data_IF_286392366721
#
_entry.id   IF_286392366721
#
_cell.length_a   1.000
_cell.length_b   1.000
_cell.length_c   1.000
_cell.angle_alpha   90.00
_cell.angle_beta   90.00
_cell.angle_gamma   90.00
#
_symmetry.space_group_name_H-M   'P 1'
#
loop_
_entity.id
_entity.type
_entity.pdbx_description
1 polymer ?
#
# COMPACT_ATOMS: atom_id res chain seq x y z
N UNK A 1 -14.90 4.90 8.30
CA UNK A 1 -15.07 4.23 7.08
C UNK A 1 -14.34 3.98 6.20
N UNK A 2 -14.05 2.86 5.37
CA UNK A 2 -12.59 3.16 4.36
C UNK A 2 -12.83 3.18 3.05
N UNK A 3 -14.24 3.82 2.74
CA UNK A 3 -14.56 3.93 1.06
C UNK A 3 -13.98 5.59 0.58
N UNK A 4 -12.67 5.42 -0.30
CA UNK A 4 -12.63 6.46 -0.66
C UNK A 4 -10.97 7.04 0.26
N UNK A 5 -10.73 5.98 1.53
CA UNK A 5 -9.36 6.22 1.38
C UNK A 5 -8.18 5.81 0.41
N UNK A 6 -7.05 6.06 0.47
CA UNK A 6 -5.98 5.75 -0.44
C UNK A 6 -5.41 5.16 0.68
N UNK A 7 -5.02 3.89 0.68
CA UNK A 7 -4.11 2.77 1.26
C UNK A 7 -2.85 2.60 0.54
N UNK A 8 -1.75 2.72 1.00
CA UNK A 8 0.03 2.83 0.59
C UNK A 8 0.12 1.38 1.17
N UNK A 9 0.18 0.07 -0.05
CA UNK A 9 1.31 -0.80 0.18
C UNK A 9 2.15 -1.14 0.46
N UNK A 10 3.61 -1.33 1.46
CA UNK A 10 4.77 -1.46 1.46
C UNK A 10 4.71 -2.58 1.39
N UNK A 11 4.96 -3.37 0.68
CA UNK A 11 5.39 -4.72 0.04
C UNK A 11 6.05 -5.57 -1.40
N UNK A 12 6.81 -6.47 -0.81
CA UNK A 12 7.06 -7.56 -1.83
C UNK A 12 5.88 -7.68 -2.91
N UNK A 13 6.41 -8.38 -4.12
CA UNK A 13 5.83 -9.37 -4.75
C UNK A 13 5.74 -11.22 -3.60
N UNK A 14 3.93 -11.26 -3.62
CA UNK A 14 3.69 -12.06 -2.57
C UNK A 14 2.34 -12.63 -2.81
N UNK A 15 1.62 -13.18 -2.07
CA UNK A 15 0.63 -14.02 -2.07
C UNK A 15 -0.36 -12.57 -0.94
N UNK A 16 0.41 -12.09 -0.31
CA UNK A 16 -0.27 -10.89 0.64
C UNK A 16 -0.40 -9.97 -0.03
N UNK A 17 0.75 -9.09 -0.73
CA UNK A 17 0.36 -8.25 -1.95
C UNK A 17 -0.69 -8.38 -2.60
N UNK A 18 -1.34 -9.49 -3.04
CA UNK A 18 -1.92 -9.37 -4.09
C UNK A 18 -3.44 -9.54 -3.32
N UNK A 19 -3.44 -10.11 -2.01
CA UNK A 19 -4.32 -10.20 -1.20
C UNK A 19 -4.98 -8.84 -0.24
N UNK A 20 -3.92 -7.93 -0.06
CA UNK A 20 -4.01 -6.66 0.21
C UNK A 20 -4.91 -5.76 -0.46
N UNK A 21 -4.59 -5.65 -1.66
CA UNK A 21 -5.13 -5.26 -3.28
C UNK A 21 -6.53 -5.49 -3.19
N UNK A 22 -6.86 -7.10 -2.73
CA UNK A 22 -8.54 -7.47 -3.32
C UNK A 22 -9.20 -7.12 -1.73
N UNK A 23 -8.79 -6.87 -0.85
CA UNK A 23 -9.01 -6.56 0.74
C UNK A 23 -9.21 -4.74 0.21
N UNK A 24 -8.44 -4.36 0.26
CA UNK A 24 -8.49 -2.93 -0.19
C UNK A 24 -9.41 -2.05 -1.18
N UNK A 25 -9.58 -3.12 -2.23
CA UNK A 25 -10.76 -2.94 -3.56
C UNK A 25 -12.12 -2.93 -2.40
N UNK A 26 -12.13 -4.50 -1.95
CA UNK A 26 -13.88 -4.70 -1.26
C UNK A 26 -14.25 -3.56 -0.03
N UNK A 27 -13.16 -2.85 0.55
CA UNK A 27 -13.89 -2.32 1.21
C UNK A 27 -14.01 -0.45 0.61
N UNK A 28 -13.92 -0.42 -0.50
CA UNK A 28 -14.40 0.76 -1.27
C UNK A 28 -13.06 1.45 -1.52
N UNK A 29 -11.56 1.32 -0.84
CA UNK A 29 -11.29 1.89 -0.80
C UNK A 29 -9.75 2.76 -2.00
N UNK A 30 -8.81 2.97 -2.26
CA UNK A 30 -7.79 3.39 -3.16
C UNK A 30 -6.15 2.28 -2.93
N UNK A 31 -5.94 1.48 -3.61
CA UNK A 31 -4.56 0.72 -3.60
C UNK A 31 -3.79 1.62 -3.62
N UNK A 32 -2.42 2.17 -2.88
CA UNK A 32 -1.75 2.84 -3.49
C UNK A 32 -0.14 1.83 -3.20
N UNK A 33 0.57 1.43 -4.19
CA UNK A 33 1.60 0.06 -4.00
C UNK A 33 2.94 0.90 -4.50
N UNK A 34 3.70 0.31 -3.03
CA UNK A 34 5.23 1.47 -2.60
C UNK A 34 5.93 0.42 -2.47
N UNK A 35 6.99 0.27 -3.67
CA UNK A 35 7.75 -1.00 -3.55
C UNK A 35 8.87 -0.36 -2.34
N UNK A 36 9.11 -1.44 -1.38
CA UNK A 36 9.98 -1.30 0.13
C UNK A 36 11.47 -1.60 -0.42
N UNK A 37 12.00 -1.48 -1.49
CA UNK A 37 13.43 -1.59 -1.79
C UNK A 37 13.97 0.05 -2.47
N UNK A 38 12.58 0.65 -2.56
CA UNK A 38 12.87 2.07 -2.98
C UNK A 38 13.73 3.16 -1.87
N UNK A 39 14.26 4.29 -1.83
CA UNK A 39 14.63 5.35 -0.48
C UNK A 39 13.65 5.33 0.12
N UNK A 40 13.81 6.05 1.75
CA UNK A 40 12.86 6.57 2.41
C UNK A 40 12.54 7.91 1.97
N UNK A 41 12.90 8.52 1.14
CA UNK A 41 12.56 9.70 0.82
C UNK A 41 11.69 9.51 -0.91
N UNK A 42 11.73 8.40 -1.39
CA UNK A 42 11.05 8.47 -3.09
C UNK A 42 9.94 7.75 -2.01
N UNK A 43 9.78 6.39 -1.09
CA UNK A 43 8.86 6.53 -0.24
C UNK A 43 7.73 7.70 -0.01
N UNK A 44 8.32 8.41 0.86
CA UNK A 44 7.89 9.25 1.13
C UNK A 44 7.32 10.80 0.32
N UNK A 45 8.05 10.88 -0.80
CA UNK A 45 7.39 11.31 -2.04
C UNK A 45 6.58 10.43 -2.63
N UNK A 46 6.16 9.52 -2.72
CA UNK A 46 4.94 8.70 -3.22
C UNK A 46 3.46 8.52 -2.58
N UNK A 47 3.99 8.23 -1.06
CA UNK A 47 2.86 8.50 -0.02
C UNK A 47 2.04 9.76 -0.05
N UNK A 48 3.01 10.69 0.11
CA UNK A 48 2.54 12.14 -0.18
C UNK A 48 1.39 12.58 -1.33
N UNK A 49 2.20 12.32 -2.60
CA UNK A 49 1.63 12.36 -3.77
C UNK A 49 0.32 11.72 -3.78
N UNK A 50 0.35 10.23 -3.60
CA UNK A 50 -1.08 9.87 -3.50
C UNK A 50 -1.38 9.56 -2.06
N UNK A 51 -1.97 10.65 -1.91
CA UNK A 51 -2.35 11.08 -0.33
C UNK A 51 -2.70 10.38 0.61
N UNK A 52 -2.01 9.59 0.41
CA UNK A 52 -2.48 8.29 1.68
C UNK A 52 -2.61 8.32 2.75
N UNK A 53 -3.79 7.95 3.60
CA UNK A 53 -4.37 7.89 4.55
C UNK A 53 -3.95 6.79 5.49
N UNK A 54 -3.12 5.78 5.28
CA UNK A 54 -2.88 4.63 5.65
C UNK A 54 -1.75 3.89 5.11
N UNK A 55 -1.29 3.09 5.98
CA UNK A 55 -0.15 2.34 5.14
C UNK A 55 -0.42 0.62 5.53
N UNK A 56 -0.41 0.12 4.81
CA UNK A 56 -0.53 -1.87 5.17
C UNK A 56 1.35 -2.14 4.57
N UNK A 57 2.00 -2.51 5.31
CA UNK A 57 3.29 -3.03 5.62
C UNK A 57 3.40 -4.37 5.69
N UNK A 58 4.02 -5.37 4.74
CA UNK A 58 4.41 -6.90 4.63
C UNK A 58 5.87 -7.39 4.90
N UNK A 59 6.84 -7.61 5.85
CA UNK A 59 7.56 -8.17 6.08
C UNK A 59 8.20 -9.49 5.43
N UNK A 60 7.08 -9.99 5.48
CA UNK A 60 6.85 -11.23 5.63
C UNK A 60 7.56 -11.67 4.56
N UNK A 61 8.78 -12.68 4.81
CA UNK A 61 9.68 -13.54 3.38
C UNK A 61 9.16 -14.71 3.25
N UNK A 62 8.20 -14.69 2.14
CA UNK A 62 8.07 -15.95 0.94
C UNK A 62 8.65 -15.53 -0.19
#
# INVERSE_FOLDING_TARGET
MAQGHHIGIAAGNSLNFATLIMAIAKLGAVAVPVNPTLTASDMAFILDNGDVDWVAADYSRY
#
